data_IF_018157717018
#
_entry.id   IF_018157717018
#
_cell.length_a   1.000
_cell.length_b   1.000
_cell.length_c   1.000
_cell.angle_alpha   90.00
_cell.angle_beta   90.00
_cell.angle_gamma   90.00
#
_symmetry.space_group_name_H-M   'P 1'
#
loop_
_entity.id
_entity.type
_entity.pdbx_description
1 polymer ?
#
# COMPACT_ATOMS: atom_id res chain seq x y z
N UNK A 1 1.73 67.74 52.00
CA UNK A 1 0.97 67.17 50.60
C UNK A 1 1.69 65.43 49.90
N UNK A 2 1.00 64.60 50.49
CA UNK A 2 2.24 63.15 50.77
C UNK A 2 1.07 62.55 49.48
N UNK A 3 1.53 62.67 48.07
CA UNK A 3 1.19 62.14 47.03
C UNK A 3 0.92 60.90 47.59
N UNK A 4 0.26 59.80 47.74
CA UNK A 4 0.31 58.64 47.91
C UNK A 4 -0.30 57.76 46.35
N UNK A 5 0.39 57.14 45.66
CA UNK A 5 0.17 56.32 44.61
C UNK A 5 0.43 54.98 44.61
N UNK A 6 -1.25 54.82 44.84
CA UNK A 6 -2.07 53.51 44.23
C UNK A 6 -1.27 52.38 43.19
N UNK A 7 -0.74 51.29 43.62
CA UNK A 7 -0.66 50.29 43.02
C UNK A 7 -1.47 49.85 42.07
N UNK A 8 -1.11 49.73 40.71
CA UNK A 8 -2.08 49.25 39.68
C UNK A 8 -1.64 47.76 39.89
N UNK A 9 -3.07 47.12 40.41
CA UNK A 9 -2.18 45.73 40.30
C UNK A 9 -3.18 45.47 39.07
N UNK A 10 -1.98 44.74 37.74
CA UNK A 10 -2.41 44.61 36.59
C UNK A 10 -2.11 42.95 36.21
N UNK A 11 -3.10 42.26 37.11
CA UNK A 11 -3.63 40.61 36.66
C UNK A 11 -4.52 40.36 36.49
N UNK A 12 -4.14 40.73 34.62
CA UNK A 12 -5.54 40.54 34.04
C UNK A 12 -4.87 38.98 33.05
N UNK A 13 -5.23 38.18 34.14
CA UNK A 13 -5.61 36.72 33.48
C UNK A 13 -6.73 37.01 32.43
N UNK A 14 -6.14 37.41 31.02
CA UNK A 14 -6.81 37.17 30.07
C UNK A 14 -7.71 35.67 30.01
N UNK A 15 -9.41 36.09 30.11
CA UNK A 15 -10.30 34.80 29.52
C UNK A 15 -10.07 34.62 28.06
N UNK A 16 -9.49 33.69 28.02
CA UNK A 16 -9.83 32.85 26.45
C UNK A 16 -10.53 32.69 26.39
N UNK A 17 -11.38 33.55 25.46
CA UNK A 17 -13.45 33.23 25.45
C UNK A 17 -12.88 31.79 24.13
N UNK A 18 -12.90 30.86 24.74
CA UNK A 18 -13.58 30.08 23.62
C UNK A 18 -15.03 29.72 22.85
N UNK A 19 -14.75 29.81 21.38
CA UNK A 19 -16.01 29.89 20.67
C UNK A 19 -16.74 28.75 20.84
N UNK A 20 -17.62 27.80 21.42
CA UNK A 20 -17.86 26.47 21.25
C UNK A 20 -18.16 26.01 19.72
N UNK A 21 -18.28 26.90 18.97
CA UNK A 21 -17.90 26.35 17.07
C UNK A 21 -16.51 26.06 17.33
N UNK A 22 -15.43 26.52 17.72
CA UNK A 22 -14.41 25.97 17.29
C UNK A 22 -14.22 24.88 17.85
N UNK A 23 -14.38 24.78 19.41
CA UNK A 23 -13.70 23.66 19.88
C UNK A 23 -14.56 22.33 19.36
N UNK A 24 -16.13 22.63 18.53
CA UNK A 24 -16.78 21.18 17.88
C UNK A 24 -15.91 21.19 16.73
N UNK A 25 -15.45 22.16 15.70
CA UNK A 25 -14.83 21.94 15.04
C UNK A 25 -13.58 21.32 14.71
N UNK A 26 -12.82 21.34 16.05
CA UNK A 26 -11.28 21.13 16.33
C UNK A 26 -11.65 19.76 16.87
N UNK A 27 -13.03 19.20 17.23
CA UNK A 27 -12.88 17.53 17.78
C UNK A 27 -13.67 16.82 16.39
N UNK A 28 -14.19 17.66 15.34
CA UNK A 28 -14.54 16.64 14.66
C UNK A 28 -13.16 16.37 13.60
N UNK A 29 -12.34 17.36 13.16
CA UNK A 29 -11.30 17.57 12.80
C UNK A 29 -10.25 16.06 13.07
N UNK A 30 -10.17 15.94 14.75
CA UNK A 30 -9.37 15.24 15.23
C UNK A 30 -10.18 13.88 15.21
N UNK A 31 -11.54 13.98 15.22
CA UNK A 31 -12.19 12.28 14.80
C UNK A 31 -11.65 12.28 13.39
N UNK A 32 -12.26 13.05 12.22
CA UNK A 32 -11.94 12.80 10.62
C UNK A 32 -10.01 11.92 10.99
N UNK A 33 -9.02 12.64 11.59
CA UNK A 33 -7.80 12.39 10.89
C UNK A 33 -7.77 10.72 12.19
N UNK A 34 -8.21 10.37 12.70
CA UNK A 34 -8.32 9.18 13.59
C UNK A 34 -9.13 8.36 12.56
N UNK A 35 -10.30 8.49 12.58
CA UNK A 35 -10.97 7.63 11.31
C UNK A 35 -9.94 7.31 9.78
N UNK A 36 -9.21 8.22 9.51
CA UNK A 36 -8.58 8.15 8.25
C UNK A 36 -7.34 7.46 8.79
N UNK A 37 -6.51 7.22 10.25
CA UNK A 37 -5.69 6.92 10.39
C UNK A 37 -6.17 4.85 10.61
N UNK A 38 -7.24 5.04 10.81
CA UNK A 38 -7.93 3.21 10.72
C UNK A 38 -8.26 2.95 9.32
N UNK A 39 -8.77 3.84 8.34
CA UNK A 39 -8.96 3.08 6.97
C UNK A 39 -7.67 3.18 5.98
N UNK A 40 -6.33 3.98 6.76
CA UNK A 40 -5.21 3.72 5.77
C UNK A 40 -4.65 2.47 6.56
N UNK A 41 -5.04 2.21 7.75
CA UNK A 41 -4.78 1.10 8.37
C UNK A 41 -5.08 0.06 7.37
N UNK A 42 -6.71 -0.51 7.31
CA UNK A 42 -7.37 -1.08 6.85
C UNK A 42 -6.99 -1.49 5.22
N UNK A 43 -6.83 -0.69 4.55
CA UNK A 43 -6.26 -0.59 3.50
C UNK A 43 -4.70 -1.36 3.18
N UNK A 44 -4.09 -0.86 3.97
CA UNK A 44 -2.48 -1.37 4.20
C UNK A 44 -3.07 -3.07 4.37
N UNK A 45 -3.58 -3.29 5.07
CA UNK A 45 -3.76 -4.95 5.48
C UNK A 45 -4.60 -5.43 4.72
N UNK A 46 -5.63 -4.85 3.95
CA UNK A 46 -5.88 -5.68 2.76
C UNK A 46 -4.72 -5.73 1.58
N UNK A 47 -4.28 -4.60 1.18
CA UNK A 47 -3.22 -5.21 0.19
C UNK A 47 -1.90 -5.36 0.68
N UNK A 48 -1.66 -5.10 1.69
CA UNK A 48 -0.16 -6.27 1.69
C UNK A 48 -0.16 -7.56 2.84
N UNK A 49 -1.44 -7.63 2.97
CA UNK A 49 -1.43 -8.89 4.01
C UNK A 49 -2.46 -9.94 3.19
N UNK A 50 -3.50 -9.66 3.20
CA UNK A 50 -4.94 -10.21 2.62
C UNK A 50 -5.00 -10.86 1.28
N UNK A 51 -4.46 -9.50 0.07
CA UNK A 51 -4.36 -9.92 -1.32
C UNK A 51 -2.95 -10.87 -1.23
N UNK A 52 -1.70 -10.98 -0.66
CA UNK A 52 -0.87 -11.15 -1.13
C UNK A 52 -0.86 -12.52 -0.38
N UNK A 53 -1.58 -12.55 0.71
CA UNK A 53 -1.88 -14.06 1.20
C UNK A 53 -2.76 -15.31 0.21
N UNK A 54 -3.53 -14.58 -0.61
CA UNK A 54 -4.73 -14.96 -1.69
C UNK A 54 -3.61 -15.04 -2.50
N UNK A 55 -2.73 -14.46 -3.12
CA UNK A 55 -1.86 -14.96 -4.34
C UNK A 55 -0.41 -16.05 -4.43
N UNK A 56 -0.13 -15.54 -2.69
CA UNK A 56 0.63 -16.90 -2.48
C UNK A 56 0.01 -18.07 -2.77
N UNK A 57 -1.44 -18.62 -2.13
CA UNK A 57 -2.01 -19.44 -1.86
C UNK A 57 -2.18 -20.32 -3.42
N UNK A 58 -2.63 -19.05 -3.83
CA UNK A 58 -3.32 -19.47 -5.99
C UNK A 58 -2.25 -19.81 -6.35
N UNK A 59 -0.45 -18.94 -5.94
CA UNK A 59 0.67 -19.67 -7.13
C UNK A 59 1.16 -20.33 -6.94
N UNK A 60 0.79 -21.17 -5.29
CA UNK A 60 1.13 -22.56 -4.94
C UNK A 60 0.56 -23.42 -5.32
N UNK A 61 -0.74 -23.06 -5.60
CA UNK A 61 -1.96 -24.20 -5.92
C UNK A 61 -1.54 -24.23 -7.45
N UNK A 62 -2.04 -23.32 -8.23
CA UNK A 62 -2.15 -23.20 -9.74
C UNK A 62 -0.89 -22.82 -10.73
N UNK A 63 0.34 -22.01 -10.22
CA UNK A 63 1.06 -21.45 -11.00
C UNK A 63 2.09 -22.31 -11.77
N UNK A 64 2.36 -23.58 -11.02
CA UNK A 64 2.62 -24.28 -12.02
C UNK A 64 1.88 -24.90 -13.71
N UNK A 65 0.78 -25.46 -12.97
CA UNK A 65 -0.37 -25.70 -14.05
C UNK A 65 -0.44 -24.08 -15.16
N UNK A 66 -0.59 -23.25 -14.67
CA UNK A 66 -0.33 -21.68 -15.40
C UNK A 66 0.67 -21.47 -16.16
N UNK A 67 1.79 -21.74 -15.36
CA UNK A 67 3.20 -21.64 -16.13
C UNK A 67 3.67 -22.70 -18.06
N UNK A 68 3.31 -24.18 -17.03
CA UNK A 68 3.22 -24.86 -18.28
C UNK A 68 2.46 -24.93 -19.55
N UNK A 69 1.15 -23.96 -19.56
CA UNK A 69 0.01 -24.16 -19.96
C UNK A 69 0.23 -23.20 -21.05
N UNK A 70 0.87 -21.77 -20.33
CA UNK A 70 1.68 -20.78 -21.23
C UNK A 70 2.55 -20.82 -22.01
N UNK A 71 3.42 -21.95 -21.09
CA UNK A 71 5.08 -22.35 -22.01
C UNK A 71 4.45 -22.97 -23.45
N UNK A 72 3.82 -23.96 -22.88
CA UNK A 72 3.14 -24.85 -24.32
C UNK A 72 2.61 -24.07 -25.41
N UNK A 73 1.18 -22.51 -25.07
CA UNK A 73 0.99 -21.87 -26.16
C UNK A 73 2.06 -20.97 -26.39
N UNK A 74 2.98 -20.70 -25.61
CA UNK A 74 4.27 -20.02 -26.69
C UNK A 74 4.89 -21.04 -27.92
N UNK A 75 5.15 -22.07 -27.10
CA UNK A 75 5.83 -23.17 -28.20
C UNK A 75 5.03 -23.63 -29.29
N UNK A 76 3.78 -23.64 -29.39
CA UNK A 76 2.96 -24.04 -30.37
C UNK A 76 2.74 -22.29 -31.38
N UNK A 77 2.60 -21.50 -30.73
CA UNK A 77 2.33 -19.76 -31.92
C UNK A 77 4.12 -20.11 -32.39
N UNK A 78 5.33 -19.89 -32.04
CA UNK A 78 6.43 -19.63 -31.78
C UNK A 78 6.95 -20.85 -33.30
N UNK A 79 6.06 -22.21 -33.09
CA UNK A 79 6.28 -23.11 -34.11
C UNK A 79 5.49 -22.62 -35.58
N UNK A 80 4.03 -22.22 -35.12
CA UNK A 80 3.69 -21.87 -35.98
C UNK A 80 4.14 -20.52 -37.17
N UNK A 81 4.35 -19.86 -36.35
CA UNK A 81 5.25 -18.05 -37.11
C UNK A 81 5.97 -19.04 -37.53
N UNK A 82 7.18 -20.17 -37.36
CA UNK A 82 8.33 -20.12 -37.80
C UNK A 82 7.76 -21.43 -39.41
N UNK A 83 6.75 -21.98 -39.20
CA UNK A 83 6.10 -22.70 -40.48
C UNK A 83 5.97 -21.53 -41.25
N UNK A 84 5.36 -20.26 -41.12
CA UNK A 84 4.74 -19.16 -42.12
C UNK A 84 6.23 -18.45 -42.51
N UNK A 85 7.07 -18.28 -41.64
CA UNK A 85 8.69 -17.54 -42.34
C UNK A 85 9.01 -18.71 -42.95
N UNK A 86 9.27 -19.74 -42.92
CA UNK A 86 9.86 -21.13 -44.43
C UNK A 86 8.86 -21.19 -44.96
N UNK A 87 7.71 -21.11 -45.27
CA UNK A 87 6.63 -21.07 -46.08
C UNK A 87 6.66 -19.95 -47.31
N UNK A 88 7.04 -18.69 -46.63
CA UNK A 88 7.31 -17.41 -47.38
C UNK A 88 8.78 -17.68 -47.84
N UNK A 89 9.64 -17.88 -47.23
CA UNK A 89 10.24 -17.80 -48.05
C UNK A 89 10.51 -19.14 -49.64
N UNK A 90 10.05 -20.23 -49.21
CA UNK A 90 9.69 -21.26 -50.18
C UNK A 90 8.74 -20.46 -51.24
N UNK A 91 7.77 -19.96 -50.97
CA UNK A 91 6.99 -18.75 -52.43
C UNK A 91 7.86 -18.28 -52.92
N UNK A 92 8.51 -17.31 -52.20
CA UNK A 92 9.49 -16.73 -52.89
C UNK A 92 10.63 -17.19 -53.96
N UNK A 93 10.65 -18.44 -53.42
CA UNK A 93 11.86 -18.97 -54.07
C UNK A 93 13.71 -19.09 -53.42
N UNK A 94 13.45 -18.57 -52.31
CA UNK A 94 14.37 -17.83 -51.74
C UNK A 94 15.56 -19.39 -50.77
N UNK A 95 16.22 -18.98 -50.50
CA UNK A 95 17.07 -20.08 -49.82
C UNK A 95 16.69 -20.19 -48.31
N UNK A 96 16.13 -21.46 -47.56
CA UNK A 96 15.64 -21.14 -45.91
C UNK A 96 16.88 -21.36 -45.33
N UNK A 97 17.12 -20.22 -44.50
CA UNK A 97 18.48 -20.18 -43.45
C UNK A 97 17.69 -20.40 -42.40
N UNK A 98 17.92 -21.53 -41.65
CA UNK A 98 17.39 -22.20 -40.35
C UNK A 98 17.58 -21.20 -39.39
N UNK A 99 19.11 -20.76 -39.07
CA UNK A 99 19.42 -19.83 -38.11
C UNK A 99 18.93 -18.54 -38.21
N UNK A 100 18.87 -17.91 -39.72
CA UNK A 100 18.22 -16.57 -39.85
C UNK A 100 16.48 -16.30 -39.25
N UNK A 101 15.77 -17.57 -39.44
CA UNK A 101 14.77 -17.58 -38.73
C UNK A 101 14.51 -17.95 -37.42
N UNK A 102 15.19 -18.71 -37.15
CA UNK A 102 15.66 -18.68 -35.63
C UNK A 102 15.75 -17.04 -34.56
N UNK A 103 16.62 -16.55 -34.99
CA UNK A 103 17.05 -15.37 -34.86
C UNK A 103 15.62 -14.00 -34.49
N UNK A 104 15.43 -14.39 -35.78
CA UNK A 104 13.92 -13.34 -36.39
C UNK A 104 13.27 -14.04 -34.96
N UNK A 105 12.92 -15.28 -34.64
CA UNK A 105 12.05 -15.98 -33.92
C UNK A 105 12.42 -15.23 -32.00
N UNK A 106 13.45 -15.70 -31.69
CA UNK A 106 14.20 -15.04 -30.94
C UNK A 106 13.57 -13.38 -30.35
N UNK A 107 13.57 -12.74 -31.77
CA UNK A 107 13.41 -10.82 -31.20
C UNK A 107 11.72 -11.31 -31.48
N UNK A 108 10.95 -11.60 -32.20
CA UNK A 108 9.57 -11.50 -32.18
C UNK A 108 8.93 -12.07 -30.78
N UNK A 109 9.90 -12.75 -30.18
CA UNK A 109 8.90 -14.06 -29.06
C UNK A 109 9.93 -13.23 -27.33
N UNK A 110 10.41 -12.13 -27.70
CA UNK A 110 11.24 -11.88 -26.33
C UNK A 110 10.48 -11.91 -25.46
N UNK A 111 9.27 -10.65 -25.84
CA UNK A 111 8.45 -10.44 -24.45
C UNK A 111 7.44 -11.33 -23.70
N UNK A 112 7.28 -13.03 -24.76
CA UNK A 112 6.60 -14.47 -24.16
C UNK A 112 7.61 -14.85 -23.10
N UNK A 113 8.83 -14.77 -23.57
CA UNK A 113 10.15 -15.47 -22.62
C UNK A 113 10.26 -14.07 -21.28
N UNK A 114 10.34 -13.41 -21.78
CA UNK A 114 9.74 -12.51 -20.11
C UNK A 114 9.07 -12.35 -19.67
N UNK A 115 7.50 -12.55 -19.62
CA UNK A 115 6.56 -13.09 -19.33
C UNK A 115 6.60 -14.44 -18.18
N UNK A 116 7.02 -15.48 -19.01
CA UNK A 116 7.65 -16.57 -18.52
C UNK A 116 8.03 -16.59 -17.06
N UNK A 117 9.33 -15.80 -17.19
CA UNK A 117 10.57 -15.39 -16.38
C UNK A 117 9.87 -14.66 -14.83
N UNK A 118 8.87 -14.12 -15.73
CA UNK A 118 7.85 -13.07 -14.45
C UNK A 118 7.38 -13.87 -13.43
N UNK A 119 6.37 -14.97 -13.96
CA UNK A 119 5.81 -16.00 -13.49
C UNK A 119 6.78 -17.20 -13.12
N UNK A 120 8.04 -17.57 -13.43
CA UNK A 120 8.96 -18.06 -12.26
C UNK A 120 9.44 -17.24 -11.05
N UNK A 121 9.42 -15.96 -11.47
CA UNK A 121 9.49 -15.04 -9.93
C UNK A 121 8.67 -15.11 -9.46
N UNK A 122 7.14 -14.75 -9.13
CA UNK A 122 5.67 -14.77 -8.68
C UNK A 122 5.77 -16.07 -7.76
N UNK A 123 6.06 -17.42 -8.63
CA UNK A 123 5.93 -18.52 -8.06
C UNK A 123 7.51 -18.76 -6.68
N UNK A 124 8.78 -18.24 -7.33
CA UNK A 124 9.56 -18.36 -6.35
C UNK A 124 9.37 -17.15 -5.14
N UNK A 125 8.62 -16.22 -5.13
CA UNK A 125 8.69 -15.50 -4.30
C UNK A 125 7.23 -15.51 -3.11
N UNK A 126 6.04 -16.39 -4.06
CA UNK A 126 5.17 -17.28 -2.97
C UNK A 126 5.82 -18.37 -2.46
N UNK A 127 6.82 -19.30 -2.85
CA UNK A 127 7.58 -20.20 -1.92
C UNK A 127 8.70 -19.26 -0.54
N UNK A 128 9.34 -18.15 -1.02
CA UNK A 128 9.74 -17.74 -0.10
C UNK A 128 8.49 -17.06 1.45
N UNK A 129 7.57 -16.67 1.02
CA UNK A 129 6.52 -16.33 1.52
C UNK A 129 5.90 -17.77 2.56
N UNK A 130 5.57 -18.59 1.82
CA UNK A 130 5.49 -19.52 2.27
C UNK A 130 6.32 -20.77 3.49
N UNK A 131 7.81 -20.46 3.48
CA UNK A 131 9.14 -20.79 3.67
C UNK A 131 9.02 -19.83 4.94
N UNK A 132 8.50 -18.55 5.65
CA UNK A 132 8.75 -17.54 6.19
C UNK A 132 7.91 -17.67 7.65
N UNK A 133 8.64 -17.59 8.92
CA UNK A 133 7.93 -17.65 9.70
C UNK A 133 6.90 -16.44 9.99
N UNK A 134 5.72 -17.70 10.37
CA UNK A 134 4.34 -17.30 10.58
C UNK A 134 4.57 -16.19 12.00
N UNK A 135 4.16 -15.04 12.27
CA UNK A 135 4.23 -14.45 13.40
C UNK A 135 3.10 -15.07 14.29
N UNK A 136 3.09 -14.83 15.54
CA UNK A 136 2.02 -15.22 16.40
C UNK A 136 0.88 -14.34 16.61
N UNK A 137 -0.31 -14.69 16.58
CA UNK A 137 -1.82 -13.72 17.21
C UNK A 137 -1.32 -12.26 17.63
N UNK A 138 -0.14 -12.69 18.83
CA UNK A 138 0.12 -10.95 19.52
C UNK A 138 1.18 -10.40 18.88
N UNK A 139 1.82 -11.60 18.50
CA UNK A 139 2.83 -10.67 17.38
C UNK A 139 2.16 -9.32 16.52
N UNK A 140 1.39 -10.64 15.62
CA UNK A 140 0.63 -9.77 14.69
C UNK A 140 -0.23 -8.37 15.63
N UNK A 141 -1.21 -8.89 16.34
CA UNK A 141 -1.20 -7.76 17.42
C UNK A 141 -0.74 -6.49 17.48
N UNK A 142 0.74 -7.05 18.26
CA UNK A 142 1.97 -5.85 18.37
C UNK A 142 2.57 -5.01 17.04
N UNK A 143 2.42 -6.06 15.98
CA UNK A 143 2.89 -5.08 15.12
C UNK A 143 1.42 -4.00 14.25
N UNK A 144 0.47 -4.74 14.35
CA UNK A 144 -0.83 -3.44 14.11
C UNK A 144 -1.02 -2.59 14.78
N UNK A 145 -0.72 -2.80 15.84
CA UNK A 145 -0.64 -1.52 17.65
C UNK A 145 0.11 -0.80 16.93
N UNK A 146 1.47 -1.07 16.50
CA UNK A 146 2.50 -0.18 16.44
C UNK A 146 2.54 0.27 14.77
N UNK A 147 2.01 -0.27 14.01
CA UNK A 147 2.32 0.19 12.48
C UNK A 147 0.83 1.23 12.66
N UNK A 148 -0.40 1.34 13.00
CA UNK A 148 -1.00 2.06 13.38
C UNK A 148 -0.56 3.60 14.38
N UNK A 149 0.46 3.20 15.33
CA UNK A 149 1.03 4.43 15.89
C UNK A 149 1.61 5.22 15.05
N UNK A 150 2.57 4.46 14.18
CA UNK A 150 3.25 5.46 13.20
C UNK A 150 2.68 6.00 12.02
N UNK A 151 1.75 5.40 11.78
CA UNK A 151 0.59 5.88 10.86
C UNK A 151 0.19 7.28 10.98
N UNK A 152 -0.53 7.25 12.35
CA UNK A 152 -1.43 8.38 12.93
C UNK A 152 -0.38 9.95 13.15
N UNK A 153 1.07 8.89 13.53
CA UNK A 153 2.71 10.42 13.71
C UNK A 153 3.00 10.77 12.45
N UNK A 154 3.23 9.67 11.20
CA UNK A 154 4.02 9.96 10.46
C UNK A 154 3.36 9.85 8.74
N UNK A 155 1.81 9.39 8.52
CA UNK A 155 1.59 9.70 7.47
C UNK A 155 1.06 10.65 6.79
N UNK A 156 1.71 11.37 5.48
CA UNK A 156 1.75 12.95 5.36
C UNK A 156 0.25 13.40 4.65
N UNK A 157 -0.81 12.23 4.68
CA UNK A 157 -2.17 12.67 4.69
C UNK A 157 -2.74 13.17 5.74
N UNK A 158 -2.38 12.77 6.60
CA UNK A 158 -2.54 12.64 8.25
C UNK A 158 -1.89 13.81 8.73
N UNK A 159 -0.56 14.40 8.48
CA UNK A 159 0.33 15.18 8.70
C UNK A 159 0.67 16.15 7.87
N UNK A 160 0.07 16.27 7.31
CA UNK A 160 0.99 17.66 6.01
C UNK A 160 2.02 18.12 5.88
N UNK A 161 2.63 18.60 7.62
CA UNK A 161 3.89 19.14 7.43
C UNK A 161 5.05 18.12 7.91
N UNK A 162 4.87 16.95 7.56
CA UNK A 162 6.21 16.01 7.98
C UNK A 162 7.03 16.00 7.43
N UNK A 163 8.63 16.25 7.63
CA UNK A 163 9.19 16.68 7.18
C UNK A 163 10.07 14.99 6.21
N UNK A 164 10.82 15.59 4.88
CA UNK A 164 11.46 14.66 4.15
C UNK A 164 11.90 13.31 4.72
N UNK A 165 12.63 13.69 5.39
CA UNK A 165 13.30 12.58 6.96
C UNK A 165 12.02 11.82 7.73
N UNK A 166 11.16 11.83 7.93
CA UNK A 166 10.28 11.78 8.49
C UNK A 166 9.10 10.59 7.79
N UNK A 167 9.15 11.21 5.98
CA UNK A 167 8.27 10.59 4.79
C UNK A 167 9.45 9.13 5.03
N UNK A 168 10.68 8.95 4.71
CA UNK A 168 11.46 8.15 4.75
C UNK A 168 10.92 7.12 5.63
N UNK A 169 11.16 7.66 6.72
CA UNK A 169 11.01 6.61 8.22
C UNK A 169 9.77 6.16 8.13
N UNK A 170 8.58 6.71 7.72
CA UNK A 170 7.28 6.10 7.23
C UNK A 170 7.39 4.95 6.29
N UNK A 171 8.10 5.08 4.95
CA UNK A 171 8.17 4.21 3.74
C UNK A 171 9.49 3.10 4.31
N UNK A 172 9.87 3.02 5.45
CA UNK A 172 10.73 1.98 5.81
C UNK A 172 9.91 1.19 7.22
N UNK A 173 8.93 1.98 7.57
CA UNK A 173 7.58 1.46 8.67
C UNK A 173 6.65 0.42 7.50
N UNK A 174 6.38 1.33 6.42
CA UNK A 174 5.61 0.43 5.40
C UNK A 174 6.06 -0.50 4.82
N UNK A 175 7.47 -0.74 4.84
CA UNK A 175 8.36 -1.97 4.29
C UNK A 175 8.51 -3.01 5.18
N UNK A 176 8.44 -2.29 6.76
CA UNK A 176 8.50 -3.42 7.56
C UNK A 176 7.48 -3.93 8.16
N UNK A 177 6.17 -3.14 8.42
CA UNK A 177 5.14 -4.10 7.69
C UNK A 177 4.60 -4.92 7.23
N UNK A 178 4.89 -4.48 5.83
CA UNK A 178 4.82 -5.53 4.66
C UNK A 178 5.25 -7.00 4.65
N UNK A 179 6.37 -6.87 5.19
CA UNK A 179 7.65 -7.86 6.02
C UNK A 179 7.28 -9.00 7.24
N UNK A 180 6.39 -8.54 7.91
CA UNK A 180 6.25 -8.85 8.93
C UNK A 180 7.01 -8.40 10.41
N UNK A 181 7.78 -7.36 10.24
CA UNK A 181 9.42 -7.06 10.53
C UNK A 181 9.04 -6.26 12.00
N UNK A 182 8.36 -6.87 13.01
CA UNK A 182 8.15 -6.61 14.53
C UNK A 182 9.49 -5.42 15.07
N UNK A 183 11.08 -6.09 14.66
CA UNK A 183 11.87 -5.27 15.45
C UNK A 183 11.90 -4.37 14.79
N UNK A 184 11.84 -4.05 13.09
CA UNK A 184 11.70 -2.67 12.91
C UNK A 184 11.02 -1.35 12.98
N UNK A 185 9.58 -1.87 13.26
CA UNK A 185 8.72 -1.52 13.88
C UNK A 185 8.54 -0.49 15.10
N UNK A 186 9.22 -1.81 16.10
CA UNK A 186 9.59 -1.16 17.33
C UNK A 186 10.52 -0.01 17.10
N UNK A 187 11.68 -0.41 16.63
CA UNK A 187 12.41 0.81 17.13
C UNK A 187 11.93 2.19 15.90
N UNK A 188 11.12 1.92 15.08
CA UNK A 188 10.24 3.68 14.71
C UNK A 188 9.23 3.81 15.57
N UNK A 189 9.02 3.01 16.23
CA UNK A 189 7.71 3.61 16.72
C UNK A 189 8.17 4.19 18.39
N UNK A 190 9.58 4.03 19.12
CA UNK A 190 10.16 4.34 19.18
C UNK A 190 10.73 5.86 19.36
N UNK A 191 11.47 6.17 18.09
CA UNK A 191 11.84 6.87 17.53
C UNK A 191 10.83 8.41 17.41
N UNK A 192 9.62 7.78 16.93
CA UNK A 192 8.33 8.68 16.96
C UNK A 192 7.93 9.20 18.16
N UNK A 193 8.09 8.04 19.21
CA UNK A 193 7.24 8.65 20.37
C UNK A 193 8.27 9.27 21.51
N UNK A 194 9.60 9.76 21.01
CA UNK A 194 10.34 10.42 21.69
C UNK A 194 10.30 12.13 21.07
N UNK A 195 9.52 12.00 19.79
CA UNK A 195 9.63 13.18 19.63
C UNK A 195 7.73 13.93 19.54
N UNK A 196 7.57 14.33 20.13
CA UNK A 196 6.35 15.14 20.55
C UNK A 196 6.25 16.09 19.21
N UNK A 197 5.44 15.71 17.97
CA UNK A 197 5.40 16.20 17.04
C UNK A 197 4.82 17.89 17.69
N UNK A 198 5.44 18.79 17.65
CA UNK A 198 5.27 20.07 18.24
C UNK A 198 3.79 20.42 17.65
N UNK A 199 2.61 20.59 19.02
CA UNK A 199 1.34 21.34 18.44
C UNK A 199 1.41 22.65 17.91
N UNK A 200 2.23 22.35 16.56
CA UNK A 200 1.75 24.30 16.26
C UNK A 200 0.42 24.45 16.05
N UNK A 201 -0.07 25.08 16.94
CA UNK A 201 -0.86 25.98 17.13
C UNK A 201 -1.88 26.81 15.81
N UNK A 202 -2.06 26.35 14.82
CA UNK A 202 -2.90 26.54 13.58
C UNK A 202 -3.88 26.97 13.72
N UNK A 203 -4.17 27.69 14.71
CA UNK A 203 -5.86 28.40 15.43
C UNK A 203 -6.39 29.13 14.82
N UNK A 204 -6.15 29.09 13.45
CA UNK A 204 -7.18 30.21 12.60
C UNK A 204 -8.52 29.26 12.25
N UNK A 205 -10.02 29.45 12.56
CA UNK A 205 -11.00 28.93 12.01
C UNK A 205 -11.24 28.72 10.64
N UNK A 206 -10.25 29.44 10.06
CA UNK A 206 -10.58 29.16 8.39
C UNK A 206 -9.54 27.95 8.08
N UNK A 207 -8.12 27.71 8.63
CA UNK A 207 -7.51 26.55 8.54
C UNK A 207 -8.54 25.28 8.90
N UNK A 208 -9.05 25.30 10.22
CA UNK A 208 -9.85 24.28 10.43
C UNK A 208 -10.80 24.06 9.39
N UNK A 209 -11.30 24.54 8.75
CA UNK A 209 -12.31 24.45 8.02
C UNK A 209 -11.71 24.05 6.67
N UNK A 210 -10.68 24.39 6.19
CA UNK A 210 -9.90 23.78 4.89
C UNK A 210 -9.29 22.43 5.48
N UNK A 211 -8.70 22.24 6.61
CA UNK A 211 -8.33 20.93 6.86
C UNK A 211 -9.86 20.22 6.89
N UNK A 212 -11.04 20.45 7.31
CA UNK A 212 -11.98 19.77 7.36
C UNK A 212 -12.03 19.18 6.15
N UNK A 213 -12.39 20.00 5.27
CA UNK A 213 -12.47 19.46 3.96
C UNK A 213 -11.56 18.92 2.99
N UNK A 214 -10.30 18.72 3.56
CA UNK A 214 -9.17 17.78 2.89
C UNK A 214 -9.27 16.71 3.50
N UNK A 215 -9.86 16.63 4.68
CA UNK A 215 -9.61 15.06 5.21
C UNK A 215 -10.68 14.42 4.81
N UNK A 216 -12.29 15.41 4.42
CA UNK A 216 -13.74 14.62 3.91
C UNK A 216 -12.99 14.03 2.24
N UNK A 217 -12.48 14.99 1.63
CA UNK A 217 -11.86 14.40 0.15
C UNK A 217 -10.98 13.10 0.70
N UNK A 218 -9.83 13.20 1.44
CA UNK A 218 -9.34 11.95 1.68
C UNK A 218 -10.07 10.65 2.17
N UNK A 219 -10.55 10.96 3.12
CA UNK A 219 -11.50 9.87 3.50
C UNK A 219 -12.60 9.28 2.51
N UNK A 220 -12.91 10.23 1.51
CA UNK A 220 -13.67 9.34 0.13
C UNK A 220 -12.61 9.01 -0.41
N UNK A 221 -11.76 9.52 -1.04
CA UNK A 221 -11.51 8.29 -1.91
C UNK A 221 -10.17 7.29 -1.32
N UNK A 222 -10.04 7.24 0.04
CA UNK A 222 -9.65 5.71 0.62
C UNK A 222 -10.47 4.88 0.64
N UNK A 223 -12.19 5.42 0.95
CA UNK A 223 -12.93 4.60 1.38
C UNK A 223 -13.26 3.67 -0.56
N UNK A 224 -13.61 4.50 -1.05
CA UNK A 224 -13.38 4.19 -2.46
C UNK A 224 -12.24 3.08 -2.75
N UNK A 225 -11.01 3.32 -2.63
CA UNK A 225 -9.57 2.31 -2.44
C UNK A 225 -10.22 0.92 -1.95
N UNK A 226 -10.86 1.17 -0.71
CA UNK A 226 -10.59 -0.46 0.01
C UNK A 226 -11.77 -0.66 -0.75
N UNK A 227 -13.07 -0.38 -1.39
CA UNK A 227 -14.40 -1.29 -1.96
C UNK A 227 -13.93 -1.35 -3.34
N UNK A 228 -12.58 -0.86 -4.00
CA UNK A 228 -11.68 -0.89 -5.29
C UNK A 228 -11.26 -2.54 -4.98
N UNK A 229 -10.58 -2.39 -3.73
CA UNK A 229 -9.44 -4.13 -3.37
C UNK A 229 -10.55 -4.96 -2.98
N UNK A 230 -11.57 -4.67 -1.98
CA UNK A 230 -12.57 -5.70 -1.62
C UNK A 230 -13.15 -6.09 -3.03
N UNK A 231 -13.73 -5.35 -3.73
CA UNK A 231 -14.55 -6.32 -5.31
C UNK A 231 -13.40 -6.78 -6.01
N UNK A 232 -11.97 -6.45 -6.20
CA UNK A 232 -11.48 -7.55 -6.57
C UNK A 232 -11.29 -8.36 -5.99
N UNK A 233 -11.39 -8.87 -4.91
CA UNK A 233 -11.09 -10.02 -3.75
C UNK A 233 -11.93 -10.62 -4.18
N UNK A 234 -13.24 -10.33 -3.93
CA UNK A 234 -14.23 -11.38 -4.55
C UNK A 234 -14.69 -11.88 -5.93
N UNK A 235 -14.51 -11.42 -7.34
CA UNK A 235 -13.67 -11.95 -8.18
C UNK A 235 -12.85 -13.29 -8.08
N UNK A 236 -11.70 -12.95 -7.33
CA UNK A 236 -10.82 -14.10 -7.00
C UNK A 236 -10.81 -15.17 -6.19
N UNK A 237 -11.54 -14.34 -4.80
CA UNK A 237 -12.28 -15.36 -4.47
C UNK A 237 -13.50 -16.69 -4.81
N UNK A 238 -12.92 -18.03 -4.63
CA UNK A 238 -14.03 -18.89 -5.05
C UNK A 238 -15.44 -18.61 -4.44
N UNK A 239 -16.25 -18.23 -5.31
CA UNK A 239 -17.73 -18.27 -5.20
C UNK A 239 -18.42 -19.46 -3.68
N UNK A 240 -18.96 -18.80 -3.03
CA UNK A 240 -19.89 -19.95 -1.67
C UNK A 240 -20.54 -20.99 -2.89
N UNK A 241 -20.67 -20.94 -4.07
CA UNK A 241 -22.18 -21.86 -4.71
C UNK A 241 -20.34 -23.36 -5.34
N UNK A 242 -18.87 -22.67 -5.32
CA UNK A 242 -18.28 -23.52 -6.13
C UNK A 242 -17.55 -24.57 -5.08
N UNK A 243 -17.74 -24.00 -4.10
CA UNK A 243 -17.35 -25.13 -3.00
C UNK A 243 -18.99 -26.30 -2.63
N UNK A 244 -19.54 -26.45 -3.09
CA UNK A 244 -20.63 -27.55 -3.40
C UNK A 244 -20.52 -28.23 -4.26
N UNK A 245 -19.77 -28.08 -5.39
CA UNK A 245 -19.53 -29.14 -6.40
C UNK A 245 -17.97 -29.77 -6.31
N UNK A 246 -17.28 -29.97 -5.34
CA UNK A 246 -16.05 -30.82 -4.54
C UNK A 246 -16.60 -31.69 -3.77
#
# INVERSE_FOLDING_TARGET
EEDTEVPVDITSTGNVIVFPDFEKLKNEVEKMRTELSMLLLERDELQFVICKNIETEYMLKLGSIEYKAYEAQCAALRLKRKIELIQAKKNRQEKVIISAIEETLDTEFAEYQKQLDEQINKMNDALKRSKAEVLTDEENKKLKKLYRKIVKALHPDINPDVSQAQVQLFDNAVSAYKNGDLGTLRIIGEMVGNNPLSEQHKDAMTQLVEERERLQGLLKSIRESIDNIKSCLLYTSPSPRDKRQS
#
